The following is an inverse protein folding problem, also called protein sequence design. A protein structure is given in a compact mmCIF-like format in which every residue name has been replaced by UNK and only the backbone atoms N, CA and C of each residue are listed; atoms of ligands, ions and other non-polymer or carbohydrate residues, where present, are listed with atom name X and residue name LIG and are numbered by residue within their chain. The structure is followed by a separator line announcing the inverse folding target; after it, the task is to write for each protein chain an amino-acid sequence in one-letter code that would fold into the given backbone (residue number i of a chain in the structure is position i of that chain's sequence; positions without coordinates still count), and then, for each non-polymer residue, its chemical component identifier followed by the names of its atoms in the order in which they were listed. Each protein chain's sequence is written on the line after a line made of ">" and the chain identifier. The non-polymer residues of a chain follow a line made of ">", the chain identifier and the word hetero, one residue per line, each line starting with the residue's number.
data_IF_292817284912
#
_entry.id   IF_292817284912
#
_cell.length_a   1.000
_cell.length_b   1.000
_cell.length_c   1.000
_cell.angle_alpha   90.00
_cell.angle_beta   90.00
_cell.angle_gamma   90.00
#
_symmetry.space_group_name_H-M   'P 1'
#
loop_
_entity.id
_entity.type
_entity.pdbx_description
1 polymer ?
#
# COMPACT_ATOMS: atom_id res chain seq x y z
N UNK A 1 -17.80 20.85 6.84
CA UNK A 1 -17.67 20.06 5.66
C UNK A 1 -19.05 20.46 4.61
N UNK A 2 -18.52 20.34 3.45
CA UNK A 2 -20.19 20.77 2.46
C UNK A 2 -20.40 19.85 2.25
N UNK A 3 -21.96 19.92 2.22
CA UNK A 3 -22.60 18.76 2.06
C UNK A 3 -23.35 19.15 0.59
N UNK A 4 -23.05 17.59 -0.48
CA UNK A 4 -24.01 17.31 -1.97
C UNK A 4 -25.57 18.05 -1.61
N UNK A 5 -26.07 18.20 -0.62
CA UNK A 5 -27.73 17.99 -0.56
C UNK A 5 -28.61 17.28 -1.32
N UNK A 6 -27.67 15.76 -1.44
CA UNK A 6 -28.03 14.95 -2.00
C UNK A 6 -28.62 13.69 -1.15
N UNK A 7 -29.67 13.35 -1.09
CA UNK A 7 -30.37 11.72 -0.53
C UNK A 7 -29.84 10.36 -1.34
N UNK A 8 -28.71 10.29 -1.06
CA UNK A 8 -27.98 9.51 -1.73
C UNK A 8 -26.40 9.12 -1.56
N UNK A 9 -26.82 7.27 -1.09
CA UNK A 9 -25.49 6.79 -0.34
C UNK A 9 -23.82 7.12 -0.41
N UNK A 10 -23.87 7.27 -2.02
CA UNK A 10 -22.82 7.80 -2.41
C UNK A 10 -22.31 8.70 -2.32
N UNK A 11 -23.54 9.97 -2.39
CA UNK A 11 -23.12 11.26 -1.95
C UNK A 11 -23.07 11.76 -0.28
N UNK A 12 -23.54 10.97 0.69
CA UNK A 12 -23.77 10.89 1.70
C UNK A 12 -21.74 10.87 2.32
N UNK A 13 -21.57 9.48 1.52
CA UNK A 13 -19.87 8.97 2.05
C UNK A 13 -19.33 9.99 0.79
N UNK A 14 -19.18 11.14 0.26
CA UNK A 14 -18.46 12.11 -0.37
C UNK A 14 -18.77 13.24 0.59
N UNK A 15 -19.82 13.71 0.92
CA UNK A 15 -19.78 14.44 1.64
C UNK A 15 -19.03 14.37 3.17
N UNK A 16 -18.42 13.22 3.42
CA UNK A 16 -17.35 12.92 4.73
C UNK A 16 -15.88 12.55 4.33
N UNK A 17 -15.84 11.99 3.21
CA UNK A 17 -14.35 11.17 2.80
C UNK A 17 -13.87 11.61 1.29
N UNK A 18 -14.68 13.19 0.48
CA UNK A 18 -14.69 13.36 -0.70
C UNK A 18 -13.56 14.52 -0.75
N UNK A 19 -13.13 14.86 0.24
CA UNK A 19 -11.96 16.20 -0.10
C UNK A 19 -10.48 15.19 -0.33
N UNK A 20 -10.16 16.39 -1.11
CA UNK A 20 -8.47 15.78 -1.36
C UNK A 20 -8.06 15.23 -0.06
N UNK A 21 -7.06 14.00 -0.35
CA UNK A 21 -6.21 13.73 0.74
C UNK A 21 -6.82 12.78 2.00
N UNK A 22 -8.05 12.99 2.08
CA UNK A 22 -8.90 11.82 3.16
C UNK A 22 -8.84 10.38 2.91
N UNK A 23 -8.96 9.86 1.41
CA UNK A 23 -8.91 8.70 1.18
C UNK A 23 -7.41 7.92 1.56
N UNK A 24 -6.31 8.87 1.04
CA UNK A 24 -5.12 8.86 1.24
C UNK A 24 -4.41 8.62 2.71
N UNK A 25 -5.00 9.96 3.61
CA UNK A 25 -5.25 9.34 5.01
C UNK A 25 -5.58 7.81 5.57
N UNK A 26 -6.42 7.72 5.03
CA UNK A 26 -7.50 6.61 5.31
C UNK A 26 -6.38 5.44 5.04
N UNK A 27 -6.04 5.09 3.64
CA UNK A 27 -5.02 4.33 3.17
C UNK A 27 -3.85 3.92 4.17
N UNK A 28 -2.72 5.32 4.35
CA UNK A 28 -1.64 5.35 4.82
C UNK A 28 -1.73 4.48 6.27
N UNK A 29 -3.01 4.75 6.83
CA UNK A 29 -3.43 4.12 8.53
C UNK A 29 -4.05 3.25 8.31
N UNK A 30 -4.59 2.61 7.41
CA UNK A 30 -4.93 1.11 6.90
C UNK A 30 -3.68 0.41 7.00
N UNK A 31 -2.65 1.03 5.88
CA UNK A 31 -1.49 0.27 6.11
C UNK A 31 -0.20 -0.17 7.36
N UNK A 32 -0.35 1.21 8.04
CA UNK A 32 0.53 1.40 8.85
C UNK A 32 0.10 1.10 10.26
N UNK A 33 -1.41 1.11 10.68
CA UNK A 33 -1.73 1.16 11.63
C UNK A 33 -1.50 2.02 12.70
N UNK A 34 -1.98 2.45 14.07
CA UNK A 34 -1.70 3.10 14.68
C UNK A 34 0.01 3.79 14.73
N UNK A 35 0.27 5.13 13.99
CA UNK A 35 1.22 5.93 13.51
C UNK A 35 1.52 7.59 14.19
N UNK A 36 2.10 7.99 14.50
CA UNK A 36 2.75 9.30 15.09
C UNK A 36 2.49 10.20 13.31
N UNK A 37 1.79 11.32 14.31
CA UNK A 37 1.72 12.49 12.89
C UNK A 37 2.79 12.86 12.08
N UNK A 38 4.07 12.92 12.31
CA UNK A 38 5.40 12.84 11.74
C UNK A 38 5.35 11.53 10.49
N UNK A 39 4.62 10.45 11.01
CA UNK A 39 5.12 9.14 10.14
C UNK A 39 4.17 9.36 9.08
N UNK A 40 2.55 9.60 9.59
CA UNK A 40 1.66 9.90 8.51
C UNK A 40 1.96 11.34 7.62
N UNK A 41 2.47 11.95 8.08
CA UNK A 41 3.22 13.16 7.16
C UNK A 41 3.86 12.50 5.97
N UNK A 42 4.89 11.69 6.65
CA UNK A 42 6.51 11.32 5.75
C UNK A 42 5.92 10.54 4.78
N UNK A 43 4.16 9.41 4.69
CA UNK A 43 3.50 8.72 3.85
C UNK A 43 2.94 9.89 3.63
N UNK A 44 2.63 11.07 3.15
CA UNK A 44 1.69 11.91 2.05
C UNK A 44 2.58 13.22 1.44
N UNK A 45 3.26 12.63 0.47
CA UNK A 45 4.05 13.69 -0.06
C UNK A 45 3.66 14.59 -0.66
N UNK A 46 3.83 15.59 -0.57
CA UNK A 46 3.35 17.00 -1.19
C UNK A 46 2.18 17.43 -0.42
N UNK A 47 1.75 16.89 0.79
CA UNK A 47 0.62 17.33 1.88
C UNK A 47 1.01 19.05 2.56
N UNK A 48 0.26 19.53 2.78
CA UNK A 48 0.94 20.60 3.71
C UNK A 48 0.57 20.60 4.99
N UNK A 49 1.23 20.88 5.94
CA UNK A 49 1.53 20.02 7.44
C UNK A 49 -0.18 20.67 8.51
N UNK A 50 -0.46 22.23 7.81
CA UNK A 50 -2.27 22.37 8.35
C UNK A 50 -3.01 21.90 7.64
N UNK A 51 -2.88 21.71 6.20
CA UNK A 51 -4.10 20.74 5.64
C UNK A 51 -4.10 19.35 6.05
N UNK A 52 -3.05 18.64 6.40
CA UNK A 52 -3.05 17.08 7.06
C UNK A 52 -3.47 17.88 8.35
N UNK A 53 -3.25 18.57 9.45
CA UNK A 53 -4.11 18.70 11.02
C UNK A 53 -5.62 19.13 10.61
N UNK A 54 -6.18 20.15 9.78
CA UNK A 54 -7.67 20.11 9.34
C UNK A 54 -8.35 18.69 9.31
N UNK A 55 -7.46 17.94 8.38
CA UNK A 55 -8.08 16.63 7.81
C UNK A 55 -8.49 15.40 8.97
N UNK A 56 -7.03 15.18 9.63
CA UNK A 56 -6.99 14.29 10.96
C UNK A 56 -8.37 15.00 11.91
N UNK A 57 -8.76 16.30 11.79
CA UNK A 57 -9.31 17.25 12.83
C UNK A 57 -11.21 16.66 12.10
N UNK A 58 -11.39 16.64 10.82
CA UNK A 58 -12.49 16.54 10.28
C UNK A 58 -12.65 14.65 10.46
N UNK A 59 -12.30 14.01 10.13
CA UNK A 59 -11.71 12.47 10.27
C UNK A 59 -12.26 12.13 12.23
N UNK A 60 -11.59 12.92 12.55
CA UNK A 60 -11.97 12.94 14.39
C UNK A 60 -13.28 13.38 14.32
N UNK A 61 -13.62 14.62 14.15
CA UNK A 61 -15.41 14.62 14.23
C UNK A 61 -16.07 13.49 13.33
N UNK A 62 -15.49 13.09 12.51
CA UNK A 62 -16.92 11.81 11.87
C UNK A 62 -16.90 11.09 12.62
N UNK A 63 -15.97 10.65 13.29
CA UNK A 63 -15.44 9.45 14.14
C UNK A 63 -15.15 8.25 13.65
N UNK A 64 -14.10 8.69 12.42
CA UNK A 64 -13.64 7.51 11.58
C UNK A 64 -11.71 7.78 11.53
N UNK A 65 -11.41 8.50 12.79
CA UNK A 65 -10.10 8.59 12.89
C UNK A 65 -10.25 9.04 14.73
N UNK A 66 -9.17 8.65 15.47
CA UNK A 66 -9.38 8.66 17.18
C UNK A 66 -7.40 9.25 17.35
N UNK A 67 -7.29 9.85 18.36
CA UNK A 67 -5.99 9.98 19.19
C UNK A 67 -5.69 9.47 20.07
N UNK A 68 -4.85 8.44 20.12
CA UNK A 68 -4.30 7.73 21.36
C UNK A 68 -2.95 8.13 21.78
N UNK A 69 -2.81 8.57 23.14
CA UNK A 69 -1.61 8.66 24.01
C UNK A 69 -0.88 7.43 24.37
N UNK A 70 0.03 7.01 23.25
CA UNK A 70 0.93 5.87 24.00
C UNK A 70 1.70 5.91 24.85
N UNK A 71 1.54 5.02 25.79
CA UNK A 71 2.37 4.64 27.07
C UNK A 71 3.80 4.95 27.06
N UNK A 72 4.46 5.29 27.87
CA UNK A 72 5.76 5.32 28.05
C UNK A 72 6.75 3.96 27.46
N UNK A 73 7.94 3.82 26.82
CA UNK A 73 8.76 4.89 26.44
C UNK A 73 8.42 5.44 25.37
N UNK A 74 7.13 5.38 24.79
CA UNK A 74 7.23 6.11 23.29
C UNK A 74 6.71 7.34 23.65
N UNK A 75 6.02 7.77 24.99
CA UNK A 75 5.35 9.07 25.38
C UNK A 75 4.79 9.88 24.07
N UNK A 76 4.01 9.87 23.32
CA UNK A 76 3.32 10.35 22.30
C UNK A 76 2.41 10.37 21.35
N UNK A 77 1.47 10.76 21.03
CA UNK A 77 0.14 10.93 20.36
C UNK A 77 0.40 10.08 19.46
N UNK A 78 -0.48 9.05 18.87
CA UNK A 78 -0.90 8.16 18.06
C UNK A 78 -2.23 8.61 17.29
N UNK A 79 -2.13 8.38 15.53
CA UNK A 79 -3.32 8.75 15.40
C UNK A 79 -3.94 7.33 14.83
N UNK A 80 -5.01 7.01 14.45
CA UNK A 80 -5.65 5.66 14.29
C UNK A 80 -6.80 5.33 13.68
N UNK A 81 -7.28 4.52 12.70
CA UNK A 81 -8.44 4.42 12.41
C UNK A 81 -9.43 3.52 13.75
N UNK A 82 -10.61 4.28 13.94
CA UNK A 82 -11.77 3.64 14.51
C UNK A 82 -12.21 2.57 14.17
N UNK A 83 -13.18 1.39 14.51
CA UNK A 83 -13.74 0.88 13.58
C UNK A 83 -14.69 1.53 12.12
N UNK A 84 -14.73 1.92 12.50
CA UNK A 84 -15.69 2.75 11.37
C UNK A 84 -14.63 3.30 10.27
N UNK A 85 -13.78 3.56 10.65
CA UNK A 85 -12.50 3.87 9.63
C UNK A 85 -11.61 2.75 9.27
N UNK A 86 -11.98 2.05 9.67
CA UNK A 86 -11.36 0.52 8.79
C UNK A 86 -12.76 -0.04 8.18
N UNK A 87 -13.97 0.53 8.41
CA UNK A 87 -15.02 -0.08 7.24
C UNK A 87 -14.46 0.53 6.26
N UNK A 88 -13.63 1.41 5.49
CA UNK A 88 -13.32 2.15 4.51
C UNK A 88 -12.24 1.05 3.87
N UNK A 89 -11.69 0.43 4.49
CA UNK A 89 -10.66 -0.53 3.58
C UNK A 89 -11.54 -1.37 2.47
N UNK A 90 -12.33 -1.39 2.08
CA UNK A 90 -12.94 -2.39 0.82
C UNK A 90 -13.05 -0.98 -0.41
N UNK A 91 -13.35 -0.03 0.38
CA UNK A 91 -13.59 0.89 -0.68
C UNK A 91 -11.76 1.62 -1.21
N UNK A 92 -10.68 2.03 -0.06
CA UNK A 92 -9.96 2.06 -0.59
C UNK A 92 -9.06 1.09 -1.76
N UNK A 93 -9.55 -0.03 -0.87
CA UNK A 93 -9.03 -1.33 -1.94
C UNK A 93 -9.69 -1.45 -3.53
N UNK A 94 -10.77 -1.56 -3.46
CA UNK A 94 -11.53 -1.58 -4.51
C UNK A 94 -11.03 0.05 -5.59
N UNK A 95 -11.22 1.32 -5.03
CA UNK A 95 -10.20 2.54 -5.54
C UNK A 95 -8.79 2.08 -6.07
N UNK A 96 -7.95 1.69 -5.16
CA UNK A 96 -6.65 0.99 -5.82
C UNK A 96 -6.58 0.23 -7.03
N UNK A 97 -7.68 -0.67 -6.87
CA UNK A 97 -7.61 -1.63 -8.15
C UNK A 97 -8.36 -0.81 -9.42
N UNK A 98 -9.13 -0.33 -9.52
CA UNK A 98 -9.76 0.64 -10.27
C UNK A 98 -8.60 1.65 -10.92
N UNK A 99 -7.81 2.21 -9.65
CA UNK A 99 -6.26 2.68 -10.23
C UNK A 99 -5.34 2.50 -11.01
N UNK A 100 -5.19 1.23 -10.84
CA UNK A 100 -3.81 0.60 -11.66
C UNK A 100 -3.62 0.52 -13.06
N UNK A 101 -5.15 0.80 -13.58
CA UNK A 101 -5.14 0.81 -15.03
C UNK A 101 -4.29 2.65 -15.42
N UNK A 102 -4.29 3.06 -14.65
CA UNK A 102 -3.65 4.78 -14.40
C UNK A 102 -1.93 4.40 -14.41
N UNK A 103 -1.43 3.80 -13.98
CA UNK A 103 -0.01 3.29 -13.24
C UNK A 103 1.30 2.66 -14.44
N UNK A 104 0.91 2.53 -16.05
CA UNK A 104 1.56 1.80 -16.60
C UNK A 104 2.84 2.66 -16.63
N UNK A 105 2.56 3.97 -16.69
CA UNK A 105 4.28 4.73 -16.93
C UNK A 105 3.77 6.00 -16.28
N UNK A 106 4.91 5.94 -14.44
CA UNK A 106 4.77 6.73 -13.24
C UNK A 106 5.56 7.97 -14.02
N UNK A 107 5.19 9.05 -14.17
CA UNK A 107 5.62 10.58 -14.27
C UNK A 107 7.48 10.46 -13.53
N UNK A 108 8.37 11.07 -13.92
CA UNK A 108 9.61 10.92 -13.44
C UNK A 108 9.19 11.87 -11.97
N UNK A 109 8.25 12.41 -11.86
CA UNK A 109 8.13 13.71 -10.68
C UNK A 109 7.58 12.76 -9.69
N UNK A 110 6.52 11.54 -9.96
CA UNK A 110 6.18 10.66 -9.14
C UNK A 110 6.74 10.02 -7.49
N UNK A 111 6.38 11.01 -6.80
CA UNK A 111 7.11 9.94 -4.94
C UNK A 111 6.65 8.76 -5.03
N UNK A 112 7.19 7.89 -4.23
CA UNK A 112 7.20 6.55 -4.32
C UNK A 112 7.54 6.00 -2.86
N UNK A 113 6.82 5.16 -1.91
CA UNK A 113 7.08 4.85 -0.63
C UNK A 113 7.32 3.38 -0.81
N UNK A 114 8.05 3.01 0.47
CA UNK A 114 7.79 1.60 0.30
C UNK A 114 6.19 0.87 0.50
N UNK A 115 5.91 1.43 1.78
CA UNK A 115 4.79 0.73 2.24
C UNK A 115 3.32 0.78 1.30
N UNK A 116 3.67 1.34 -0.29
CA UNK A 116 2.52 1.27 -1.08
C UNK A 116 3.02 0.16 -1.62
N UNK A 117 3.70 -0.92 -1.45
CA UNK A 117 3.64 -2.23 -1.89
C UNK A 117 2.78 -2.92 -1.52
N UNK A 118 2.29 -2.12 -0.37
CA UNK A 118 0.84 -3.50 0.65
C UNK A 118 0.00 -3.71 -1.11
N UNK A 119 -0.47 -2.79 -1.72
CA UNK A 119 -1.49 -2.87 -2.63
C UNK A 119 -1.29 -3.88 -3.80
N UNK A 120 0.09 -3.81 -4.27
CA UNK A 120 0.20 -4.84 -5.57
C UNK A 120 0.76 -6.29 -4.66
N UNK A 121 1.24 -6.12 -3.74
CA UNK A 121 1.16 -7.29 -2.59
C UNK A 121 0.06 -8.08 -2.45
N UNK A 122 -0.87 -7.00 -2.04
CA UNK A 122 -2.32 -8.06 -1.71
C UNK A 122 -3.35 -8.03 -3.10
N UNK A 123 -3.40 -7.58 -4.05
CA UNK A 123 -3.90 -7.77 -5.26
C UNK A 123 -3.41 -8.93 -6.06
N UNK A 124 -1.98 -8.80 -6.47
CA UNK A 124 -1.78 -9.76 -7.38
C UNK A 124 -0.48 -11.17 -6.79
N UNK A 125 -0.21 -10.66 -5.18
CA UNK A 125 0.77 -12.29 -4.68
C UNK A 125 -0.65 -13.22 -4.22
N UNK A 126 -0.19 -14.66 -4.14
CA UNK A 126 -0.89 -15.68 -3.70
C UNK A 126 0.46 -16.31 -3.03
N UNK A 127 0.33 -17.41 -2.27
CA UNK A 127 0.57 -18.79 -1.65
C UNK A 127 0.17 -19.45 -2.43
N UNK A 128 1.01 -20.08 -3.44
CA UNK A 128 0.53 -21.59 -3.65
C UNK A 128 0.65 -22.32 -3.66
N UNK A 129 1.64 -22.58 -2.49
CA UNK A 129 1.99 -23.74 -1.88
C UNK A 129 2.00 -23.96 -0.60
N UNK A 130 0.54 -23.85 0.29
CA UNK A 130 0.45 -23.68 1.77
C UNK A 130 0.85 -24.41 2.55
N UNK A 131 1.71 -25.69 1.83
CA UNK A 131 2.42 -26.69 2.63
C UNK A 131 3.49 -26.62 3.07
N UNK A 132 4.53 -25.50 2.44
CA UNK A 132 5.54 -25.34 2.07
C UNK A 132 5.98 -24.44 3.35
N UNK A 133 7.39 -24.63 3.93
CA UNK A 133 7.81 -23.87 5.11
C UNK A 133 7.50 -22.29 5.03
N UNK A 134 7.63 -21.59 5.76
CA UNK A 134 6.93 -20.42 6.20
C UNK A 134 8.78 -19.26 5.00
N UNK A 135 8.09 -18.46 4.08
CA UNK A 135 9.34 -17.84 3.30
C UNK A 135 9.15 -16.20 3.43
N UNK A 136 10.03 -15.30 3.50
CA UNK A 136 9.91 -14.22 3.55
C UNK A 136 11.18 -13.62 2.57
N UNK A 137 10.41 -12.47 2.18
CA UNK A 137 11.10 -11.37 0.74
C UNK A 137 11.07 -10.19 1.41
N UNK A 138 12.45 -10.27 1.17
CA UNK A 138 12.57 -8.32 1.95
C UNK A 138 12.69 -7.27 0.65
N UNK A 139 12.39 -6.57 0.69
CA UNK A 139 12.34 -5.41 -0.96
C UNK A 139 13.22 -3.92 -0.27
N UNK A 140 14.21 -3.80 -0.43
CA UNK A 140 15.20 -2.87 -0.65
C UNK A 140 15.19 -1.79 -1.59
N UNK A 141 14.33 -0.56 -1.13
CA UNK A 141 14.40 0.10 -2.14
C UNK A 141 14.98 1.58 -1.43
N UNK A 142 15.56 2.97 -1.83
CA UNK A 142 16.29 4.09 -1.50
C UNK A 142 14.62 4.70 -0.41
N UNK A 143 13.55 3.86 -0.71
CA UNK A 143 12.49 4.89 0.22
C UNK A 143 12.11 3.89 1.92
N UNK A 144 13.06 2.90 1.81
CA UNK A 144 13.43 1.92 2.74
C UNK A 144 12.65 0.56 2.75
N UNK A 145 12.96 0.07 3.49
CA UNK A 145 12.48 -1.79 3.42
C UNK A 145 11.30 -2.33 3.66
N UNK A 146 10.77 -2.99 3.10
CA UNK A 146 9.56 -3.81 3.15
C UNK A 146 9.61 -5.58 3.33
N UNK A 147 8.73 -6.01 3.79
CA UNK A 147 8.70 -7.21 3.99
C UNK A 147 7.30 -7.97 3.04
N UNK A 148 7.65 -9.22 2.38
CA UNK A 148 6.80 -9.85 2.39
C UNK A 148 6.69 -11.04 3.44
N UNK A 149 5.64 -11.67 4.09
CA UNK A 149 5.94 -12.64 4.82
C UNK A 149 4.45 -13.57 3.83
N UNK A 150 5.26 -15.01 3.81
CA UNK A 150 4.13 -15.88 3.33
C UNK A 150 3.92 -17.70 3.73
N UNK A 151 3.32 -17.42 4.58
CA UNK A 151 3.16 -18.76 5.06
C UNK A 151 1.95 -19.06 5.30
N UNK A 152 1.05 -20.49 4.99
CA UNK A 152 -0.27 -21.50 5.33
C UNK A 152 -0.80 -20.84 4.52
N UNK A 153 -0.84 -20.89 3.37
CA UNK A 153 -2.00 -19.95 1.95
C UNK A 153 -1.94 -18.39 2.15
N UNK A 154 -1.34 -17.82 2.99
CA UNK A 154 -1.46 -16.56 2.87
C UNK A 154 -0.34 -15.30 3.15
N UNK A 155 -0.08 -14.49 2.28
CA UNK A 155 0.96 -13.43 1.78
C UNK A 155 0.48 -11.81 2.53
N UNK A 156 1.52 -11.50 3.51
CA UNK A 156 1.50 -10.67 3.99
C UNK A 156 2.32 -9.41 3.99
N UNK A 157 2.22 -8.32 4.02
CA UNK A 157 2.81 -7.35 3.46
C UNK A 157 3.30 -6.35 5.18
N UNK A 158 4.24 -5.85 5.48
CA UNK A 158 4.94 -5.18 6.35
C UNK A 158 5.94 -3.78 6.28
N UNK A 159 6.09 -3.08 6.77
CA UNK A 159 7.06 -2.14 6.28
C UNK A 159 8.11 -2.71 7.73
N UNK A 160 9.42 -2.16 7.12
CA UNK A 160 10.50 -2.98 7.93
C UNK A 160 11.40 -4.03 7.39
N UNK A 161 12.63 -4.74 8.08
CA UNK A 161 13.75 -5.27 7.50
C UNK A 161 13.02 -7.17 8.25
N UNK A 162 13.77 -7.85 7.91
CA UNK A 162 13.72 -9.32 8.21
C UNK A 162 14.96 -9.49 8.53
N UNK A 163 15.72 -10.34 10.03
CA UNK A 163 16.59 -10.91 10.14
C UNK A 163 17.96 -11.23 9.27
N UNK A 164 16.93 -11.92 8.76
CA UNK A 164 17.21 -12.87 7.78
C UNK A 164 16.39 -13.76 6.36
N UNK A 165 16.08 -12.29 5.79
CA UNK A 165 15.16 -12.92 4.85
C UNK A 165 15.48 -14.05 3.85
N UNK A 166 14.86 -14.95 3.10
CA UNK A 166 15.01 -15.94 2.45
C UNK A 166 15.27 -15.48 1.01
N UNK A 167 15.22 -14.33 0.58
CA UNK A 167 15.10 -13.87 -0.35
C UNK A 167 14.76 -12.50 -0.51
N UNK A 168 15.65 -11.79 -1.02
CA UNK A 168 15.97 -9.83 -1.46
C UNK A 168 15.79 -9.38 -2.74
N UNK A 169 14.51 -8.99 -2.98
CA UNK A 169 14.77 -7.94 -4.26
C UNK A 169 15.05 -6.20 -4.02
N UNK A 170 16.34 -6.18 -4.58
CA UNK A 170 17.16 -4.64 -4.39
C UNK A 170 17.22 -3.77 -5.68
N UNK A 171 16.60 -2.57 -5.57
CA UNK A 171 16.45 -1.40 -6.40
C UNK A 171 15.58 -1.07 -6.91
N UNK A 172 15.62 -0.27 -8.48
CA UNK A 172 13.86 1.08 -8.16
C UNK A 172 13.01 0.15 -7.49
N UNK A 173 12.14 0.81 -7.37
CA UNK A 173 10.45 0.37 -7.27
C UNK A 173 9.54 0.11 -8.09
N UNK A 174 10.30 0.64 -9.48
CA UNK A 174 8.80 0.42 -10.60
C UNK A 174 9.42 -1.04 -10.54
N UNK A 175 10.79 -1.77 -10.95
CA UNK A 175 11.32 -2.80 -10.93
C UNK A 175 10.51 -3.53 -10.33
N UNK A 176 10.48 -3.29 -8.91
CA UNK A 176 10.20 -4.29 -7.96
C UNK A 176 8.41 -4.57 -8.15
N UNK A 177 7.66 -3.41 -8.55
CA UNK A 177 6.56 -3.49 -9.11
C UNK A 177 6.27 -4.05 -10.13
N UNK A 178 6.90 -3.90 -11.23
CA UNK A 178 6.41 -4.30 -12.56
C UNK A 178 6.76 -6.17 -12.58
N UNK A 179 7.85 -6.65 -10.90
CA UNK A 179 8.02 -8.16 -10.98
C UNK A 179 6.73 -8.69 -10.36
N UNK A 180 6.47 -7.75 -9.23
CA UNK A 180 5.25 -8.72 -8.28
C UNK A 180 3.90 -8.26 -9.05
N UNK A 181 3.68 -7.68 -9.69
CA UNK A 181 2.22 -7.59 -11.03
C UNK A 181 2.11 -8.20 -12.06
N UNK A 182 3.57 -8.97 -12.57
CA UNK A 182 3.68 -9.75 -13.54
C UNK A 182 3.71 -9.10 -14.80
N UNK A 183 4.26 -7.85 -14.74
CA UNK A 183 3.77 -7.31 -15.68
C UNK A 183 5.43 -7.34 -16.79
N UNK A 184 6.73 -7.62 -15.99
CA UNK A 184 8.01 -7.92 -16.40
C UNK A 184 8.18 -9.62 -15.57
N UNK A 185 8.94 -10.47 -16.22
CA UNK A 185 9.10 -11.42 -15.42
C UNK A 185 10.90 -11.16 -14.68
N UNK A 186 11.13 -12.15 -13.91
CA UNK A 186 12.79 -11.70 -12.83
C UNK A 186 13.81 -12.06 -14.20
N UNK A 187 13.69 -12.20 -15.19
CA UNK A 187 15.00 -12.44 -15.86
C UNK A 187 14.58 -10.92 -16.54
N UNK A 188 13.85 -10.43 -17.17
CA UNK A 188 13.81 -9.00 -17.57
C UNK A 188 13.83 -7.28 -16.54
N UNK A 189 13.23 -7.64 -15.35
CA UNK A 189 13.58 -6.80 -14.37
C UNK A 189 14.82 -6.98 -13.84
N UNK A 190 16.16 -8.58 -14.14
CA UNK A 190 17.40 -8.25 -14.13
C UNK A 190 17.90 -7.22 -14.36
N UNK A 191 17.89 -8.14 -16.12
CA UNK A 191 18.33 -6.98 -17.28
C UNK A 191 17.75 -5.93 -17.33
N UNK A 192 17.10 -4.96 -16.64
CA UNK A 192 16.61 -3.67 -16.13
C UNK A 192 18.16 -3.29 -15.19
N UNK A 193 18.51 -4.23 -14.49
CA UNK A 193 19.08 -3.28 -12.71
C UNK A 193 18.40 -3.93 -11.61
N UNK A 194 17.01 -4.68 -11.74
CA UNK A 194 16.90 -5.50 -10.51
C UNK A 194 17.67 -6.07 -9.50
N UNK A 195 18.28 -6.45 -8.98
CA UNK A 195 19.00 -7.26 -8.12
C UNK A 195 18.40 -8.67 -6.88
N UNK A 196 18.50 -9.71 -7.26
CA UNK A 196 17.63 -10.84 -7.11
C UNK A 196 18.85 -11.58 -6.10
N UNK A 197 18.70 -11.87 -4.77
CA UNK A 197 19.94 -12.33 -3.95
C UNK A 197 18.87 -13.14 -3.09
N UNK A 198 19.21 -14.67 -2.74
CA UNK A 198 18.64 -15.69 -2.06
C UNK A 198 17.67 -16.95 -3.07
N UNK A 199 16.50 -17.35 -2.44
CA UNK A 199 15.90 -18.46 -2.70
C UNK A 199 15.22 -17.82 -3.65
N UNK A 200 15.49 -18.04 -4.90
CA UNK A 200 14.38 -17.49 -6.35
C UNK A 200 13.54 -18.18 -6.18
N UNK A 201 13.12 -20.15 -5.37
CA UNK A 201 11.85 -20.10 -5.40
C UNK A 201 10.92 -19.72 -5.01
N UNK A 202 11.28 -18.79 -4.01
CA UNK A 202 9.63 -18.29 -3.18
C UNK A 202 9.56 -17.08 -4.15
N UNK A 203 10.14 -17.08 -5.54
CA UNK A 203 9.14 -15.91 -6.34
C UNK A 203 8.41 -16.94 -7.00
N UNK A 204 8.65 -17.95 -7.57
CA UNK A 204 7.69 -18.91 -8.18
C UNK A 204 6.29 -18.99 -7.45
N UNK A 205 6.71 -19.28 -5.76
CA UNK A 205 5.18 -19.98 -5.16
C UNK A 205 4.56 -18.43 -5.17
N UNK A 206 4.90 -17.52 -5.22
CA UNK A 206 4.34 -15.69 -5.34
C UNK A 206 3.83 -15.28 -6.10
N UNK A 207 4.36 -15.63 -7.09
CA UNK A 207 4.27 -14.39 -8.13
C UNK A 207 3.32 -14.76 -8.71
N UNK A 208 2.25 -13.61 -9.62
CA UNK A 208 1.39 -14.02 -10.72
C UNK A 208 1.72 -14.96 -11.52
N UNK A 209 0.51 -15.72 -12.58
CA UNK A 209 0.75 -16.71 -13.40
C UNK A 209 0.76 -15.19 -14.89
N UNK A 210 0.70 -15.64 -16.06
CA UNK A 210 1.34 -14.82 -17.24
C UNK A 210 -0.35 -14.22 -17.75
N UNK A 211 -1.23 -14.71 -17.37
CA UNK A 211 -2.69 -14.18 -17.40
C UNK A 211 -2.80 -12.96 -16.48
N UNK A 212 -2.23 -12.82 -15.49
CA UNK A 212 -1.94 -11.36 -14.44
C UNK A 212 -1.53 -10.75 -14.96
N UNK A 213 -2.35 -9.69 -14.60
CA UNK A 213 -1.96 -7.58 -15.24
C UNK A 213 -3.11 -6.78 -14.91
N UNK A 214 -1.82 -5.59 -15.09
CA UNK A 214 -2.54 -4.46 -14.69
C UNK A 214 -4.65 -4.44 -15.61
N UNK A 215 -5.28 -4.07 -15.34
CA UNK A 215 -6.91 -3.58 -15.63
C UNK A 215 -6.57 -2.74 -16.88
N UNK A 216 -7.20 -3.18 -17.99
CA UNK A 216 -6.93 -2.37 -19.19
C UNK A 216 -7.49 -1.19 -18.95
N UNK A 217 -7.17 0.17 -19.62
CA UNK A 217 -7.88 1.14 -19.70
C UNK A 217 -8.67 1.34 -20.36
N UNK A 218 -9.27 2.79 -20.01
CA UNK A 218 -10.59 2.24 -20.79
C UNK A 218 -9.84 2.60 -22.62
N UNK A 219 -10.19 2.48 -23.43
CA UNK A 219 -10.09 2.79 -24.68
C UNK A 219 -8.74 2.09 -25.19
N UNK A 220 -8.24 1.12 -24.69
CA UNK A 220 -7.05 0.11 -24.70
C UNK A 220 -7.71 -1.02 -25.03
N UNK A 221 -9.22 -1.20 -25.93
CA UNK A 221 -9.99 -2.67 -26.43
C UNK A 221 -9.42 -2.84 -27.60
N UNK A 222 -8.96 -3.63 -28.14
CA UNK A 222 -8.33 -4.09 -29.30
C UNK A 222 -9.95 -3.59 -30.82
#
# INVERSE_FOLDING_TARGET
>A
MRSYGQYCSVAKALDVVGDRWTLLIVRELLIRGACRYTDLKNGLPGIATNLLAERIRELEAAGLVRREEAPPPVATTLVQLTEAGAELEPVVRALGWWGLRYMRTPPDSDEFRSQWFAYPVEFFLRDRDPSAPPASIELRTGAGPAIIEVSGGAVRFRVGSAPAPDLVLSGRPLLIDALLTGQLSAVEVVALGLEISGDAGVLDRVLPGPESGYPNRPGDQP
#
